data_IF_850569787172
#
_entry.id   IF_850569787172
#
_cell.length_a   1.000
_cell.length_b   1.000
_cell.length_c   1.000
_cell.angle_alpha   90.00
_cell.angle_beta   90.00
_cell.angle_gamma   90.00
#
_symmetry.space_group_name_H-M   'P 1'
#
loop_
_entity.id
_entity.type
_entity.pdbx_description
1 polymer ?
#
# COMPACT_ATOMS: atom_id res chain seq x y z
N UNK A 1 -8.52 9.36 -8.68
CA UNK A 1 -7.67 9.74 -7.60
C UNK A 1 -6.74 8.46 -6.78
N UNK A 2 -7.69 8.23 -6.66
CA UNK A 2 -7.01 6.61 -5.53
C UNK A 2 -5.63 6.12 -5.76
N UNK A 3 -5.35 5.81 -7.04
CA UNK A 3 -4.20 4.83 -7.53
C UNK A 3 -3.25 5.89 -7.74
N UNK A 4 -3.45 6.99 -7.77
CA UNK A 4 -2.75 8.17 -7.74
C UNK A 4 -2.05 8.43 -6.35
N UNK A 5 -2.93 8.14 -5.62
CA UNK A 5 -2.87 8.15 -4.02
C UNK A 5 -2.02 7.07 -3.52
N UNK A 6 -2.33 6.05 -3.74
CA UNK A 6 -1.66 4.83 -3.72
C UNK A 6 -0.27 4.90 -3.87
N UNK A 7 0.03 5.30 -5.26
CA UNK A 7 1.18 5.19 -6.00
C UNK A 7 2.81 6.30 -5.73
N UNK A 8 1.56 7.42 -5.08
CA UNK A 8 2.30 8.61 -4.24
C UNK A 8 2.81 8.39 -3.00
N UNK A 9 2.45 7.29 -2.53
CA UNK A 9 2.27 6.71 -0.83
C UNK A 9 3.64 6.00 -0.97
N UNK A 10 3.26 5.24 -1.81
CA UNK A 10 4.65 4.62 -2.13
C UNK A 10 5.92 4.87 -2.14
N UNK A 11 5.82 5.98 -3.07
CA UNK A 11 6.92 6.83 -3.75
C UNK A 11 7.48 7.93 -2.00
N UNK A 12 6.81 7.99 -1.36
CA UNK A 12 6.96 8.46 0.29
C UNK A 12 7.69 7.33 0.66
N UNK A 13 7.24 6.51 1.15
CA UNK A 13 8.12 5.21 2.23
C UNK A 13 9.00 4.46 1.05
N UNK A 14 9.10 4.90 -0.06
CA UNK A 14 10.85 4.62 -0.94
C UNK A 14 11.81 5.52 -0.08
N UNK A 15 11.59 6.40 0.45
CA UNK A 15 12.06 7.42 0.96
C UNK A 15 13.42 8.18 -0.01
N UNK A 16 12.82 8.39 -1.09
CA UNK A 16 14.02 9.15 -2.22
C UNK A 16 13.01 10.18 -2.89
N UNK A 17 13.85 11.17 -3.20
CA UNK A 17 13.54 12.43 -3.79
C UNK A 17 12.23 12.33 -4.76
N UNK A 18 11.57 12.61 -5.15
CA UNK A 18 10.20 12.84 -5.82
C UNK A 18 10.86 12.77 -6.99
N UNK A 19 11.97 14.13 -7.82
CA UNK A 19 12.20 14.26 -8.71
C UNK A 19 13.05 12.98 -9.26
N UNK A 20 14.05 12.00 -8.38
CA UNK A 20 14.39 11.06 -9.06
C UNK A 20 13.11 9.97 -9.91
N UNK A 21 12.21 9.72 -9.05
CA UNK A 21 11.15 8.51 -10.02
C UNK A 21 10.72 9.58 -11.42
N UNK A 22 11.24 10.33 -12.18
CA UNK A 22 11.04 11.17 -13.50
C UNK A 22 12.41 11.37 -14.07
N UNK A 23 13.49 11.29 -13.58
CA UNK A 23 14.36 11.58 -14.13
C UNK A 23 15.32 10.16 -14.27
N UNK A 24 15.37 9.11 -13.22
CA UNK A 24 15.79 8.28 -13.66
C UNK A 24 14.77 7.38 -14.25
N UNK A 25 15.70 6.25 -15.52
CA UNK A 25 14.72 5.42 -16.51
C UNK A 25 14.55 4.58 -15.69
N UNK A 26 15.10 3.97 -14.87
CA UNK A 26 15.03 2.16 -13.89
C UNK A 26 13.55 3.10 -13.10
N UNK A 27 13.81 4.04 -12.03
CA UNK A 27 12.35 4.35 -11.51
C UNK A 27 11.31 5.07 -12.10
N UNK A 28 11.24 5.66 -13.27
CA UNK A 28 10.54 5.68 -14.35
C UNK A 28 9.65 4.81 -14.94
N UNK A 29 10.41 3.43 -15.16
CA UNK A 29 9.89 2.17 -15.37
C UNK A 29 9.28 1.31 -14.54
N UNK A 30 9.63 1.32 -13.29
CA UNK A 30 9.23 0.87 -11.87
C UNK A 30 7.61 1.51 -11.75
N UNK A 31 7.79 2.92 -12.09
CA UNK A 31 6.71 3.70 -11.37
C UNK A 31 5.36 3.70 -12.37
N UNK A 32 5.73 3.13 -13.61
CA UNK A 32 4.81 2.56 -14.61
C UNK A 32 4.06 1.84 -14.40
N UNK A 33 5.58 0.69 -14.09
CA UNK A 33 4.70 -0.94 -13.31
C UNK A 33 3.67 -0.60 -11.80
N UNK A 34 4.32 0.28 -10.96
CA UNK A 34 3.82 0.67 -9.93
C UNK A 34 1.85 1.26 -10.14
N UNK A 35 1.87 2.07 -11.38
CA UNK A 35 0.88 2.69 -11.37
C UNK A 35 -0.42 2.28 -12.23
N UNK A 36 0.10 0.61 -13.02
CA UNK A 36 -0.47 -0.57 -13.40
C UNK A 36 -0.74 -1.24 -12.03
N UNK A 37 -0.45 -1.57 -11.67
CA UNK A 37 -0.60 -1.99 -10.06
C UNK A 37 -1.28 -1.93 -9.22
N UNK A 38 -1.05 -0.56 -8.97
CA UNK A 38 -1.82 0.63 -8.09
C UNK A 38 -3.36 0.58 -8.72
N UNK A 39 -3.85 0.12 -10.23
CA UNK A 39 -5.06 0.41 -10.48
C UNK A 39 -5.47 -1.01 -10.29
N UNK A 40 -4.89 -2.01 -10.43
CA UNK A 40 -5.68 -3.46 -10.23
C UNK A 40 -5.83 -3.50 -8.81
N UNK A 41 -4.77 -3.33 -7.36
CA UNK A 41 -5.20 -3.06 -5.95
C UNK A 41 -6.72 -2.13 -5.89
N UNK A 42 -6.70 -0.88 -6.67
CA UNK A 42 -7.95 -0.21 -6.85
C UNK A 42 -9.24 -0.50 -6.61
N UNK A 43 -9.11 -1.56 -7.90
CA UNK A 43 -10.25 -3.05 -8.10
C UNK A 43 -10.63 -4.14 -6.93
N UNK A 44 -9.78 -4.37 -6.15
CA UNK A 44 -9.45 -5.55 -5.08
C UNK A 44 -10.35 -5.08 -3.92
N UNK A 45 -10.01 -3.26 -3.77
CA UNK A 45 -10.56 -2.53 -2.93
C UNK A 45 -12.15 -2.01 -3.25
N UNK A 46 -12.70 -2.32 -4.16
CA UNK A 46 -13.85 -1.80 -4.87
C UNK A 46 -15.18 -2.83 -4.32
N UNK A 47 -16.65 -2.88 -3.96
CA UNK A 47 -17.67 -3.54 -3.55
C UNK A 47 -18.10 -4.30 -4.68
N UNK A 48 -17.92 -3.70 -6.49
CA UNK A 48 -18.37 -3.72 -7.41
C UNK A 48 -16.65 -3.89 -8.37
N UNK A 49 -16.49 -4.98 -8.60
CA UNK A 49 -15.29 -5.35 -9.59
C UNK A 49 -15.70 -5.27 -11.01
N UNK A 50 -15.02 -4.52 -11.67
CA UNK A 50 -14.82 -4.13 -13.14
C UNK A 50 -13.98 -5.45 -13.78
N UNK A 51 -15.03 -6.69 -14.28
CA UNK A 51 -13.71 -7.32 -14.44
C UNK A 51 -12.97 -7.18 -16.07
N UNK A 52 -13.61 -6.16 -17.18
CA UNK A 52 -12.70 -5.92 -18.09
C UNK A 52 -11.63 -5.04 -17.84
N UNK A 53 -11.77 -4.13 -16.85
CA UNK A 53 -10.62 -3.32 -16.31
C UNK A 53 -9.65 -4.34 -15.96
N UNK A 54 -9.60 -4.99 -15.29
CA UNK A 54 -9.05 -6.06 -14.46
C UNK A 54 -8.61 -6.43 -15.29
N UNK A 55 -8.93 -7.31 -16.70
CA UNK A 55 -8.08 -7.77 -17.68
C UNK A 55 -7.11 -7.16 -18.38
N UNK A 56 -7.68 -5.79 -18.71
CA UNK A 56 -7.02 -4.36 -19.27
C UNK A 56 -5.65 -4.27 -18.29
N UNK A 57 -5.65 -4.19 -17.19
CA UNK A 57 -4.69 -3.55 -16.32
C UNK A 57 -3.60 -5.03 -16.05
N UNK A 58 -4.14 -6.39 -16.61
CA UNK A 58 -3.58 -7.15 -16.11
C UNK A 58 -2.66 -7.58 -17.27
N UNK A 59 -2.84 -7.43 -18.41
CA UNK A 59 -2.57 -7.33 -19.95
C UNK A 59 -1.10 -6.44 -19.91
N UNK A 60 -1.65 -4.90 -19.35
CA UNK A 60 -0.51 -3.66 -19.66
C UNK A 60 0.75 -4.38 -18.06
N UNK A 61 0.22 -4.91 -17.21
CA UNK A 61 1.35 -4.82 -15.92
C UNK A 61 1.91 -6.36 -16.69
N UNK A 62 1.57 -7.61 -17.39
CA UNK A 62 2.30 -8.82 -17.66
C UNK A 62 2.89 -7.96 -18.79
N UNK A 63 2.39 -7.37 -19.86
CA UNK A 63 4.00 -6.62 -20.55
C UNK A 63 4.87 -6.17 -19.95
N UNK A 64 4.54 -5.11 -19.31
CA UNK A 64 5.37 -4.30 -18.27
C UNK A 64 6.49 -5.28 -17.29
N UNK A 65 5.88 -6.53 -16.76
CA UNK A 65 6.61 -7.44 -16.11
C UNK A 65 7.66 -8.26 -17.00
N UNK A 66 7.46 -8.24 -18.50
CA UNK A 66 7.82 -8.96 -19.09
C UNK A 66 8.93 -8.34 -19.53
N UNK A 67 8.89 -7.17 -19.57
CA UNK A 67 9.90 -6.11 -19.72
C UNK A 67 10.98 -6.11 -18.75
N UNK A 68 10.72 -6.01 -17.77
CA UNK A 68 11.51 -5.70 -16.55
C UNK A 68 12.49 -6.82 -16.25
N UNK A 69 11.56 -8.24 -16.95
CA UNK A 69 12.23 -9.34 -16.58
C UNK A 69 14.13 -9.37 -17.41
N UNK A 70 13.76 -8.75 -18.61
CA UNK A 70 15.02 -8.98 -19.11
C UNK A 70 15.44 -8.52 -19.02
N UNK A 71 15.69 -7.06 -18.19
CA UNK A 71 16.28 -5.40 -17.83
C UNK A 71 17.56 -5.47 -16.65
N UNK A 72 16.53 -6.42 -15.70
CA UNK A 72 16.98 -6.88 -14.39
C UNK A 72 17.20 -8.27 -13.72
N UNK A 73 17.61 -8.07 -12.63
CA UNK A 73 18.30 -9.38 -12.19
C UNK A 73 17.10 -10.19 -11.62
N UNK A 74 16.87 -11.84 -11.86
CA UNK A 74 15.47 -12.46 -11.75
C UNK A 74 14.67 -12.32 -10.35
N UNK A 75 15.68 -11.90 -9.58
CA UNK A 75 15.01 -12.07 -8.20
C UNK A 75 13.88 -10.89 -7.73
N UNK A 76 14.23 -9.91 -8.36
CA UNK A 76 13.51 -8.96 -8.28
C UNK A 76 12.25 -8.47 -8.36
N UNK A 77 12.02 -9.42 -9.90
CA UNK A 77 10.70 -9.45 -10.44
C UNK A 77 10.23 -10.66 -10.10
N UNK A 78 10.36 -12.06 -9.33
CA UNK A 78 10.03 -12.57 -8.82
C UNK A 78 9.17 -12.08 -7.66
N UNK A 79 9.41 -10.97 -6.79
CA UNK A 79 8.71 -9.92 -5.77
C UNK A 79 7.28 -9.74 -6.29
N UNK A 80 7.58 -8.69 -7.33
CA UNK A 80 6.52 -8.06 -8.06
C UNK A 80 5.25 -9.18 -8.43
N UNK A 81 5.75 -10.51 -9.78
CA UNK A 81 5.24 -11.34 -9.83
C UNK A 81 4.33 -12.16 -8.47
N UNK A 82 5.23 -12.57 -7.78
CA UNK A 82 4.38 -12.64 -6.49
C UNK A 82 2.97 -12.13 -5.92
N UNK A 83 3.45 -10.58 -5.74
CA UNK A 83 2.11 -9.87 -5.12
C UNK A 83 1.09 -9.76 -6.69
N UNK A 84 1.33 -10.16 -7.58
CA UNK A 84 0.37 -9.92 -8.78
C UNK A 84 -0.37 -11.01 -8.67
N UNK A 85 0.27 -12.43 -8.13
CA UNK A 85 -0.33 -13.46 -8.31
C UNK A 85 -1.34 -13.52 -7.48
N UNK A 86 -0.57 -12.73 -6.04
CA UNK A 86 -1.68 -12.58 -4.62
C UNK A 86 -2.64 -11.73 -4.95
N UNK A 87 -2.41 -10.47 -5.97
CA UNK A 87 -3.50 -9.55 -6.15
C UNK A 87 -4.59 -10.15 -6.57
N UNK A 88 -3.98 -11.23 -8.08
CA UNK A 88 -5.13 -11.87 -8.76
C UNK A 88 -5.75 -12.77 -7.57
N UNK A 89 -5.66 -13.19 -6.48
CA UNK A 89 -6.05 -14.34 -6.54
C UNK A 89 -7.19 -13.70 -4.89
N UNK A 90 -6.79 -12.39 -4.73
CA UNK A 90 -7.81 -11.93 -3.96
C UNK A 90 -8.78 -11.22 -4.83
N UNK A 91 -8.66 -11.35 -6.34
CA UNK A 91 -9.83 -10.79 -6.89
C UNK A 91 -10.68 -11.90 -7.04
N UNK A 92 -10.13 -13.02 -6.60
CA UNK A 92 -11.13 -14.38 -7.20
C UNK A 92 -12.16 -14.59 -6.25
N UNK A 93 -13.08 -14.12 -5.87
CA UNK A 93 -13.51 -13.98 -4.24
C UNK A 93 -14.04 -15.30 -3.71
N UNK A 94 -13.63 -16.47 -4.48
CA UNK A 94 -14.04 -17.54 -3.98
C UNK A 94 -12.57 -18.14 -3.09
N UNK A 95 -11.76 -17.81 -3.48
CA UNK A 95 -10.29 -18.86 -3.23
C UNK A 95 -9.93 -18.78 -1.72
N UNK A 96 -10.23 -17.38 -0.75
CA UNK A 96 -10.04 -16.95 0.10
C UNK A 96 -10.82 -16.27 0.76
N UNK A 97 -11.79 -17.17 1.76
CA UNK A 97 -13.22 -16.67 2.15
C UNK A 97 -13.12 -15.73 3.17
N UNK A 98 -12.23 -15.99 4.03
CA UNK A 98 -12.11 -15.59 5.34
C UNK A 98 -11.57 -13.77 5.13
N UNK A 99 -12.25 -12.78 5.25
CA UNK A 99 -11.66 -11.75 5.36
C UNK A 99 -10.82 -11.15 5.99
N UNK A 100 -10.39 -11.66 6.92
CA UNK A 100 -9.27 -11.11 8.15
C UNK A 100 -8.15 -11.49 6.83
N UNK A 101 -7.81 -12.75 6.57
CA UNK A 101 -7.05 -13.33 5.24
C UNK A 101 -6.75 -12.24 4.34
N UNK A 102 -7.84 -12.31 3.72
CA UNK A 102 -7.91 -11.14 2.69
C UNK A 102 -7.07 -9.43 3.05
N UNK A 103 -7.62 -9.27 4.31
CA UNK A 103 -7.23 -7.89 4.75
C UNK A 103 -5.92 -7.86 4.90
N UNK A 104 -5.07 -8.95 5.33
CA UNK A 104 -3.83 -9.11 6.32
C UNK A 104 -3.13 -9.17 4.82
N UNK A 105 -3.45 -9.76 3.65
CA UNK A 105 -2.81 -10.56 2.39
C UNK A 105 -2.64 -9.15 1.89
N UNK A 106 -3.73 -8.41 1.45
CA UNK A 106 -4.10 -6.60 0.70
C UNK A 106 -2.59 -5.86 1.63
N UNK A 107 -2.45 -6.00 2.81
CA UNK A 107 -1.84 -5.02 3.68
C UNK A 107 -0.28 -5.42 3.36
N UNK A 108 0.14 -6.86 3.25
CA UNK A 108 1.40 -6.99 2.29
C UNK A 108 1.87 -6.83 1.31
N UNK A 109 0.92 -7.44 0.28
CA UNK A 109 0.76 -7.11 -1.31
C UNK A 109 0.66 -5.70 -1.80
N UNK A 110 0.07 -4.43 -0.46
CA UNK A 110 -0.27 -3.24 -1.61
C UNK A 110 1.17 -2.27 -1.55
N UNK A 111 2.03 -2.10 -2.32
CA UNK A 111 3.36 -1.59 -3.02
C UNK A 111 4.48 -2.01 -2.64
N UNK A 112 4.75 -3.22 -1.21
CA UNK A 112 5.70 -3.59 -0.48
C UNK A 112 7.03 -4.02 -2.03
N UNK A 113 6.65 -4.94 -2.38
CA UNK A 113 7.51 -5.05 -3.75
C UNK A 113 7.81 -4.02 -4.03
N UNK A 114 7.36 -3.14 -4.58
CA UNK A 114 7.57 -1.71 -5.48
C UNK A 114 8.25 -0.94 -4.58
N UNK A 115 8.48 -0.83 -3.35
CA UNK A 115 8.89 0.13 -2.15
C UNK A 115 10.32 -0.62 -2.94
N UNK A 116 10.47 -1.82 -2.36
CA UNK A 116 11.73 -2.88 -2.10
C UNK A 116 12.84 -2.43 -3.68
N UNK A 117 12.10 -2.38 -4.34
CA UNK A 117 12.79 -2.16 -5.76
C UNK A 117 13.08 -0.85 -6.22
N UNK A 118 12.40 0.35 -5.35
CA UNK A 118 12.66 1.59 -5.71
C UNK A 118 13.81 1.46 -4.99
N UNK A 119 13.87 1.49 -3.72
CA UNK A 119 15.05 1.40 -2.83
C UNK A 119 16.25 0.48 -3.10
N UNK A 120 16.46 -0.61 -3.67
CA UNK A 120 17.23 -1.47 -4.24
C UNK A 120 17.15 -0.78 -5.53
N UNK A 121 16.78 -0.47 -6.21
CA UNK A 121 17.42 0.08 -8.13
C UNK A 121 18.01 1.40 -7.68
N UNK A 122 17.87 2.14 -6.82
CA UNK A 122 18.55 3.38 -6.14
C UNK A 122 19.59 3.70 -5.26
N UNK A 123 19.22 2.90 -4.18
CA UNK A 123 20.34 3.01 -2.72
C UNK A 123 21.29 1.65 -3.32
N UNK A 124 21.00 0.50 -4.22
CA UNK A 124 22.22 -0.58 -4.42
C UNK A 124 22.87 -1.13 -3.05
N UNK A 125 22.23 -1.16 -1.94
CA UNK A 125 21.79 -1.72 -0.98
C UNK A 125 20.48 -1.50 0.25
N UNK A 126 20.26 -2.66 0.99
CA UNK A 126 19.21 -2.35 1.48
C UNK A 126 19.37 -2.29 2.89
N UNK A 127 18.96 -0.95 3.46
CA UNK A 127 19.25 -0.65 5.19
C UNK A 127 17.98 -1.36 6.10
N UNK A 128 18.87 -1.57 7.13
CA UNK A 128 17.84 -1.92 8.42
C UNK A 128 16.43 -0.31 8.51
N UNK A 129 16.73 0.32 8.03
CA UNK A 129 15.92 1.46 8.18
C UNK A 129 14.97 1.46 7.06
N UNK A 130 15.18 1.27 6.32
CA UNK A 130 14.49 0.93 4.56
C UNK A 130 13.15 -0.66 5.11
N UNK A 131 13.82 -1.26 5.59
CA UNK A 131 13.03 -2.54 6.45
C UNK A 131 12.22 -2.00 7.09
N UNK A 132 12.23 -1.53 8.04
CA UNK A 132 11.54 -0.45 9.05
C UNK A 132 10.25 0.22 8.60
N UNK A 133 11.08 1.32 7.36
CA UNK A 133 9.67 1.68 6.68
C UNK A 133 9.31 1.33 5.56
N UNK A 134 9.05 -0.28 5.37
CA UNK A 134 8.59 -1.32 4.76
C UNK A 134 7.39 -1.61 5.73
N UNK A 135 8.17 -2.21 7.02
CA UNK A 135 7.68 -2.46 7.79
C UNK A 135 6.06 -2.06 8.25
N UNK A 136 6.54 -0.87 8.46
CA UNK A 136 5.29 0.32 8.98
C UNK A 136 4.56 0.39 7.39
N UNK A 137 5.23 0.37 6.85
CA UNK A 137 3.83 0.54 5.42
C UNK A 137 2.97 -0.65 5.40
N UNK A 138 3.39 -1.55 5.94
CA UNK A 138 2.86 -3.13 5.93
C UNK A 138 1.46 -2.81 6.74
N UNK A 139 1.83 -2.48 7.80
CA UNK A 139 0.78 -1.94 8.96
C UNK A 139 -0.17 -0.90 8.54
N UNK A 140 0.38 0.18 8.04
CA UNK A 140 -0.34 1.46 7.69
C UNK A 140 -1.54 0.73 6.53
N UNK A 141 -0.94 -0.01 5.41
CA UNK A 141 -1.88 -0.60 4.52
C UNK A 141 -2.61 -1.36 5.50
N UNK A 142 -2.43 -2.72 6.31
CA UNK A 142 -3.97 -2.90 6.74
C UNK A 142 -4.19 -2.11 7.64
N UNK A 143 -4.15 -0.96 8.14
CA UNK A 143 -4.99 -0.39 8.95
C UNK A 143 -5.59 0.62 8.10
N UNK A 144 -4.71 1.38 7.22
CA UNK A 144 -6.02 2.03 6.20
C UNK A 144 -6.72 1.04 5.36
N UNK A 145 -6.77 -0.30 5.28
CA UNK A 145 -7.58 -1.22 3.88
C UNK A 145 -8.42 -1.32 4.67
N UNK A 146 -8.97 -1.20 6.05
CA UNK A 146 -9.87 -1.84 7.21
C UNK A 146 -11.34 -1.96 6.08
N UNK A 147 -11.84 -0.37 5.98
CA UNK A 147 -12.85 -0.36 5.29
C UNK A 147 -13.60 -1.36 4.19
N UNK A 148 -12.45 -1.49 3.05
CA UNK A 148 -12.56 -2.95 2.34
C UNK A 148 -13.13 -4.37 2.03
N UNK A 149 -12.66 -4.37 3.62
CA UNK A 149 -12.68 -6.15 4.11
C UNK A 149 -13.38 -6.47 5.19
N UNK A 150 -13.33 -5.14 6.14
CA UNK A 150 -14.37 -5.42 7.45
C UNK A 150 -15.51 -5.55 7.27
N UNK A 151 -16.57 -5.51 7.40
CA UNK A 151 -18.29 -5.70 7.33
C UNK A 151 -18.87 -5.73 8.92
N UNK A 152 -18.28 -5.82 9.47
CA UNK A 152 -18.19 -5.72 11.19
C UNK A 152 -17.32 -4.84 12.24
N UNK A 153 -17.55 -3.80 12.76
CA UNK A 153 -17.13 -3.01 13.72
C UNK A 153 -15.82 -4.07 14.74
N UNK A 154 -14.55 -4.11 14.31
CA UNK A 154 -13.81 -4.58 15.05
C UNK A 154 -12.48 -4.02 15.63
N UNK A 155 -13.40 -2.64 16.42
CA UNK A 155 -12.47 -1.73 17.30
C UNK A 155 -11.32 -2.11 17.83
N UNK A 156 -11.42 -3.42 18.43
CA UNK A 156 -9.92 -3.64 18.98
C UNK A 156 -8.87 -4.09 18.59
N UNK A 157 -9.31 -4.63 16.79
CA UNK A 157 -8.65 -5.19 16.07
C UNK A 157 -7.50 -3.50 15.45
N UNK A 158 -8.07 -2.44 15.47
CA UNK A 158 -7.82 -1.24 15.01
C UNK A 158 -7.06 -0.88 16.22
N UNK A 159 -7.17 -0.58 17.18
CA UNK A 159 -6.60 -0.22 18.21
C UNK A 159 -5.31 -1.51 18.41
N UNK A 160 -5.10 -2.10 18.48
CA UNK A 160 -4.09 -3.08 17.97
C UNK A 160 -3.24 -2.31 16.93
N UNK A 161 -3.36 -2.34 16.27
CA UNK A 161 -2.84 -2.23 14.85
C UNK A 161 -2.15 -0.66 15.00
N UNK A 162 -3.03 0.19 15.74
CA UNK A 162 -2.86 1.81 15.85
C UNK A 162 -1.16 1.83 16.94
N UNK A 163 -1.50 0.66 18.07
CA UNK A 163 -0.79 0.65 18.83
C UNK A 163 0.87 0.14 18.23
N UNK A 164 0.94 -1.10 17.25
CA UNK A 164 1.91 -1.23 16.45
C UNK A 164 2.14 -0.31 15.72
N UNK A 165 1.32 0.80 15.13
CA UNK A 165 2.30 1.76 14.11
C UNK A 165 2.73 2.91 15.39
N UNK A 166 2.32 3.05 16.34
CA UNK A 166 2.88 4.08 17.08
C UNK A 166 4.35 3.54 17.57
N UNK A 167 4.40 1.96 18.45
CA UNK A 167 5.88 1.78 18.40
C UNK A 167 6.93 1.91 17.44
N UNK A 168 6.35 1.20 16.01
CA UNK A 168 7.25 1.17 14.86
C UNK A 168 7.71 2.66 14.74
N UNK A 169 6.43 3.97 15.16
CA UNK A 169 7.35 5.17 14.63
C UNK A 169 7.92 5.64 15.80
N UNK A 170 7.64 5.32 16.86
CA UNK A 170 9.10 5.67 18.46
C UNK A 170 10.22 5.30 17.63
N UNK A 171 10.33 3.85 17.21
CA UNK A 171 11.13 2.71 17.13
C UNK A 171 12.33 3.83 15.88
N UNK A 172 11.86 4.30 14.94
CA UNK A 172 12.42 5.00 13.69
C UNK A 172 12.52 6.30 14.47
N UNK A 173 12.58 7.09 15.14
CA UNK A 173 13.32 8.56 16.30
C UNK A 173 12.57 9.38 15.82
N UNK A 174 11.18 9.00 15.40
CA UNK A 174 10.65 10.39 14.69
C UNK A 174 10.27 11.96 15.81
N UNK A 175 10.10 12.28 15.40
CA UNK A 175 9.85 13.62 16.25
C UNK A 175 8.80 13.77 17.12
N UNK A 176 9.02 14.31 18.27
CA UNK A 176 7.43 14.29 19.42
C UNK A 176 6.64 14.59 18.86
N UNK A 177 6.85 15.94 18.12
CA UNK A 177 5.89 16.66 17.28
C UNK A 177 4.77 16.05 16.48
N UNK A 178 5.79 15.23 15.75
CA UNK A 178 4.93 14.04 14.68
C UNK A 178 4.37 13.11 15.08
N UNK A 179 4.69 12.47 16.19
CA UNK A 179 4.26 11.53 16.61
C UNK A 179 2.69 11.57 17.29
N UNK A 180 2.73 13.17 18.13
CA UNK A 180 1.46 13.49 18.28
C UNK A 180 0.40 13.23 17.17
N UNK A 181 0.60 14.12 16.07
CA UNK A 181 -0.03 14.62 14.93
C UNK A 181 -0.32 12.97 14.49
N UNK A 182 0.70 11.90 13.81
CA UNK A 182 0.31 10.50 13.87
C UNK A 182 -1.03 10.03 14.95
N UNK A 183 -0.49 10.38 16.35
CA UNK A 183 -1.64 9.83 16.93
C UNK A 183 -3.10 10.51 16.76
N UNK A 184 -3.30 11.78 16.40
CA UNK A 184 -4.59 12.29 15.84
C UNK A 184 -4.89 11.98 14.97
N UNK A 185 -4.40 11.72 13.78
CA UNK A 185 -4.45 10.99 12.86
C UNK A 185 -5.42 9.45 12.63
N UNK A 186 -4.80 8.63 13.54
CA UNK A 186 -4.80 7.35 13.60
C UNK A 186 -6.38 7.56 14.61
N UNK A 187 -6.32 8.07 15.78
CA UNK A 187 -7.75 8.37 16.83
C UNK A 187 -8.98 8.68 15.97
N UNK A 188 -8.78 9.71 14.89
CA UNK A 188 -9.57 10.18 14.15
C UNK A 188 -10.40 8.99 12.98
N UNK A 189 -9.35 8.08 12.22
CA UNK A 189 -9.84 7.35 11.63
C UNK A 189 -10.74 5.96 12.72
N UNK A 190 -9.72 5.69 13.78
CA UNK A 190 -10.55 4.51 14.24
C UNK A 190 -12.05 5.32 14.67
N UNK A 191 -11.96 6.37 15.34
CA UNK A 191 -13.41 7.33 15.61
C UNK A 191 -14.54 7.29 14.35
N UNK A 192 -13.83 7.63 13.14
CA UNK A 192 -14.79 7.89 11.77
C UNK A 192 -15.23 6.87 11.44
N UNK A 193 -14.14 5.63 11.63
CA UNK A 193 -14.58 3.83 10.86
C UNK A 193 -15.86 3.46 12.21
N UNK A 194 -15.66 4.12 13.17
CA UNK A 194 -16.86 3.57 14.32
C UNK A 194 -18.50 3.91 14.24
N UNK A 195 -18.13 5.10 13.35
CA UNK A 195 -19.76 5.99 13.53
C UNK A 195 -19.84 5.70 11.90
N UNK A 196 -19.28 5.70 11.13
CA UNK A 196 -19.70 5.75 9.61
C UNK A 196 -20.45 4.32 9.17
N UNK A 197 -22.07 4.65 8.49
CA UNK A 197 -22.30 3.29 7.92
C UNK A 197 -21.15 2.59 6.81
N UNK A 198 -21.27 1.22 7.16
CA UNK A 198 -20.60 0.66 6.45
C UNK A 198 -21.19 0.26 5.02
N UNK A 199 -22.61 1.24 4.81
CA UNK A 199 -22.92 0.88 3.09
C UNK A 199 -22.08 2.42 2.82
N UNK A 200 -21.76 3.21 3.25
CA UNK A 200 -21.09 4.13 2.36
C UNK A 200 -19.38 3.87 1.88
N UNK A 201 -19.02 3.02 1.53
CA UNK A 201 -18.15 2.50 0.70
C UNK A 201 -16.95 3.88 0.39
N UNK A 202 -17.14 4.85 -0.41
CA UNK A 202 -16.95 5.39 -1.03
C UNK A 202 -16.27 6.89 -0.65
N UNK A 203 -16.95 7.35 0.42
CA UNK A 203 -16.70 7.98 1.88
C UNK A 203 -15.66 7.49 2.78
N UNK A 204 -15.95 6.01 2.98
CA UNK A 204 -14.98 5.48 3.90
C UNK A 204 -13.43 4.97 3.25
N UNK A 205 -13.47 4.83 2.01
CA UNK A 205 -12.04 4.72 0.83
C UNK A 205 -11.36 6.05 0.83
N UNK A 206 -12.27 7.31 0.48
CA UNK A 206 -11.77 8.69 0.35
C UNK A 206 -11.07 9.07 1.88
N UNK A 207 -11.70 8.44 2.97
CA UNK A 207 -11.28 9.16 4.25
C UNK A 207 -10.13 8.43 4.28
N UNK A 208 -10.14 7.14 4.19
CA UNK A 208 -8.63 6.18 4.56
C UNK A 208 -7.53 6.65 3.01
N UNK A 209 -7.73 7.52 2.39
CA UNK A 209 -6.94 7.73 1.60
C UNK A 209 -6.39 8.90 1.93
N UNK A 210 -7.30 9.44 2.73
CA UNK A 210 -6.33 11.06 2.50
C UNK A 210 -5.91 10.83 4.17
N UNK A 211 -6.25 10.29 5.08
CA UNK A 211 -5.50 9.61 6.42
C UNK A 211 -4.11 9.42 5.68
N UNK A 212 -3.92 8.24 5.14
CA UNK A 212 -3.28 7.31 4.98
C UNK A 212 -2.34 8.36 3.99
N UNK A 213 -2.61 9.58 3.41
CA UNK A 213 -1.44 10.20 2.45
C UNK A 213 -1.06 11.12 3.74
N UNK A 214 -1.46 11.55 4.17
CA UNK A 214 -0.82 12.16 5.84
C UNK A 214 -0.68 11.68 6.77
N UNK A 215 -0.17 10.51 7.42
CA UNK A 215 0.12 9.35 7.56
C UNK A 215 1.71 9.37 7.27
N UNK A 216 1.84 8.83 6.11
CA UNK A 216 3.12 8.85 4.92
C UNK A 216 3.72 9.86 4.81
N UNK A 217 2.76 11.71 4.39
CA UNK A 217 3.58 12.85 4.77
C UNK A 217 4.92 13.27 6.12
N UNK A 218 3.77 12.52 7.24
CA UNK A 218 4.55 13.01 8.33
C UNK A 218 5.49 12.36 8.71
N UNK A 219 5.76 11.06 8.41
CA UNK A 219 6.53 10.00 8.61
C UNK A 219 7.97 10.02 7.34
N UNK A 220 7.49 10.28 6.34
CA UNK A 220 8.49 10.32 5.13
C UNK A 220 9.15 11.93 4.99
N UNK A 221 8.47 12.98 5.39
CA UNK A 221 8.89 14.42 5.58
C UNK A 221 8.77 14.76 7.10
#
# INVERSE_FOLDING_TARGET
MRIVTMLFIWMLFANISLKMFFVNPKLLHLTLIGLAFAALLSEISKPQKNMLFVIGVDVVLGILLASLYLDTPSVNVWLILIDFALANLLLIANFIDEPHCRWIIYGFISGTGLVLLYTTSYHHYFSLVSLMYITLMIFANIFFSYYAFMKKNNQLSMIIISVLLLMLCLTLSISFLKIILITVILAFYVYFESRVNFRNHEKRANVSSVSFLLFALLICF
#
